data_IF_616874465688
#
_entry.id   IF_616874465688
#
_cell.length_a   1.000
_cell.length_b   1.000
_cell.length_c   1.000
_cell.angle_alpha   90.00
_cell.angle_beta   90.00
_cell.angle_gamma   90.00
#
_symmetry.space_group_name_H-M   'P 1'
#
loop_
_entity.id
_entity.type
_entity.pdbx_description
1 polymer ?
#
# COMPACT_ATOMS: atom_id res chain seq x y z
N UNK A 1 3.18 11.68 -9.97
CA UNK A 1 2.39 10.73 -10.32
C UNK A 1 1.12 11.37 -11.17
N UNK A 2 0.69 10.78 -11.95
CA UNK A 2 0.06 11.25 -13.21
C UNK A 2 -1.76 10.40 -12.85
N UNK A 3 -2.37 10.61 -13.83
CA UNK A 3 -4.16 9.97 -13.54
C UNK A 3 -3.86 8.52 -13.61
N UNK A 4 -3.05 7.88 -14.52
CA UNK A 4 -2.86 6.55 -15.03
C UNK A 4 -2.30 5.90 -14.22
N UNK A 5 -1.13 6.55 -13.07
CA UNK A 5 -0.37 5.93 -12.05
C UNK A 5 -1.49 6.07 -10.90
N UNK A 6 -2.50 6.91 -10.24
CA UNK A 6 -2.69 6.86 -9.25
C UNK A 6 -4.33 6.00 -9.51
N UNK A 7 -4.93 6.12 -10.85
CA UNK A 7 -5.71 4.71 -11.58
C UNK A 7 -5.01 3.20 -10.97
N UNK A 8 -3.93 2.81 -11.65
CA UNK A 8 -3.18 1.60 -10.94
C UNK A 8 -3.31 1.63 -9.49
N UNK A 9 -2.78 2.01 -8.92
CA UNK A 9 -2.58 2.25 -7.84
C UNK A 9 -4.08 2.19 -6.80
N UNK A 10 -4.82 2.70 -7.48
CA UNK A 10 -6.44 2.87 -6.80
C UNK A 10 -6.92 1.15 -6.95
N UNK A 11 -6.84 1.03 -8.51
CA UNK A 11 -7.30 -0.36 -8.51
C UNK A 11 -6.68 -1.60 -7.86
N UNK A 12 -5.62 -1.49 -7.95
CA UNK A 12 -4.46 -1.82 -7.19
C UNK A 12 -5.07 -2.63 -5.70
N UNK A 13 -5.43 -1.18 -4.84
CA UNK A 13 -6.46 -1.52 -3.69
C UNK A 13 -7.63 -2.11 -3.54
N UNK A 14 -8.39 -1.87 -4.64
CA UNK A 14 -9.69 -1.84 -4.64
C UNK A 14 -10.21 -3.31 -4.72
N UNK A 15 -9.29 -4.27 -4.59
CA UNK A 15 -9.48 -5.71 -4.30
C UNK A 15 -9.45 -6.42 -3.01
N UNK A 16 -10.15 -7.30 -2.30
CA UNK A 16 -10.47 -7.48 -0.75
C UNK A 16 -9.17 -7.76 -0.41
N UNK A 17 -8.78 -9.07 -1.29
CA UNK A 17 -7.33 -9.88 -1.09
C UNK A 17 -6.52 -8.90 -0.99
N UNK A 18 -6.24 -8.05 -1.87
CA UNK A 18 -5.29 -7.15 -1.94
C UNK A 18 -4.96 -5.61 -1.06
N UNK A 19 -6.09 -5.50 -0.37
CA UNK A 19 -6.65 -4.83 0.40
C UNK A 19 -5.97 -5.17 1.48
N UNK A 20 -6.74 -6.56 2.42
CA UNK A 20 -6.04 -7.04 3.78
C UNK A 20 -4.45 -7.90 3.44
N UNK A 21 -4.15 -7.82 2.30
CA UNK A 21 -2.47 -7.92 2.32
C UNK A 21 -1.73 -6.97 2.21
N UNK A 22 -2.14 -5.39 1.42
CA UNK A 22 -1.43 -4.48 1.86
C UNK A 22 -1.31 -4.00 3.71
N UNK A 23 -2.69 -4.39 3.97
CA UNK A 23 -2.98 -3.81 5.51
C UNK A 23 -2.06 -5.16 6.03
N UNK A 24 -1.90 -5.66 5.95
CA UNK A 24 -1.24 -7.11 7.00
C UNK A 24 0.35 -6.23 6.66
N UNK A 25 0.85 -5.76 5.47
CA UNK A 25 2.43 -5.38 5.58
C UNK A 25 2.08 -4.03 6.37
N UNK A 26 1.37 -3.38 6.24
CA UNK A 26 1.78 -2.22 7.16
C UNK A 26 1.94 -2.21 8.38
N UNK A 27 0.81 -2.91 8.69
CA UNK A 27 0.87 -3.87 10.22
C UNK A 27 2.76 -4.21 10.61
N UNK A 28 2.90 -5.27 9.32
CA UNK A 28 4.12 -6.16 9.43
C UNK A 28 5.55 -5.11 10.32
N UNK A 29 5.60 -3.69 9.38
CA UNK A 29 6.45 -2.92 9.32
C UNK A 29 7.20 -3.04 8.48
N UNK A 30 8.94 -3.07 8.73
CA UNK A 30 9.71 -2.75 8.14
C UNK A 30 10.30 -4.03 7.60
N UNK A 31 9.57 -4.66 8.19
CA UNK A 31 10.43 -6.85 8.85
C UNK A 31 10.00 -7.22 7.13
N UNK A 32 8.31 -6.91 7.17
CA UNK A 32 8.18 -7.24 6.26
C UNK A 32 7.38 -9.01 6.34
N UNK A 33 6.82 -9.53 5.75
CA UNK A 33 6.11 -10.51 5.44
C UNK A 33 6.33 -11.52 4.30
N UNK A 34 6.95 -12.98 4.71
CA UNK A 34 6.74 -14.04 3.78
C UNK A 34 5.60 -14.15 2.56
N UNK A 35 6.40 -14.23 1.46
CA UNK A 35 5.21 -14.81 0.54
C UNK A 35 4.11 -15.65 0.96
N UNK A 36 4.58 -16.80 1.26
CA UNK A 36 3.86 -18.31 1.74
C UNK A 36 2.84 -17.82 3.09
N UNK A 37 3.85 -17.34 4.01
CA UNK A 37 2.28 -16.46 5.42
C UNK A 37 1.11 -15.86 4.53
N UNK A 38 1.80 -14.80 4.32
CA UNK A 38 0.50 -14.41 3.58
C UNK A 38 -0.51 -14.79 2.93
N UNK A 39 -0.09 -16.15 2.07
CA UNK A 39 -1.26 -16.76 1.06
C UNK A 39 -2.09 -17.82 2.02
N UNK A 40 -1.28 -18.26 3.44
CA UNK A 40 -1.59 -19.36 4.55
C UNK A 40 -2.80 -18.60 5.59
N UNK A 41 -2.29 -17.16 5.44
CA UNK A 41 -3.04 -16.01 6.42
C UNK A 41 -4.33 -15.89 6.06
N UNK A 42 -4.30 -15.45 4.17
CA UNK A 42 -5.25 -15.49 3.77
C UNK A 42 -6.22 -16.57 3.25
N UNK A 43 -5.33 -17.72 3.46
CA UNK A 43 -6.10 -18.80 3.16
C UNK A 43 -6.45 -18.69 1.60
N UNK A 44 -5.63 -18.18 0.68
CA UNK A 44 -5.61 -18.02 -0.84
C UNK A 44 -4.49 -18.86 -1.37
N UNK A 45 -4.93 -19.78 -2.46
CA UNK A 45 -3.67 -20.54 -3.19
C UNK A 45 -2.68 -20.13 -3.84
N UNK A 46 -1.03 -20.10 -3.35
CA UNK A 46 0.14 -19.24 -3.87
C UNK A 46 -0.14 -18.74 -4.92
N UNK A 47 -0.64 -19.50 -6.52
CA UNK A 47 -0.76 -18.95 -7.62
C UNK A 47 -1.32 -17.56 -7.73
N UNK A 48 -2.67 -17.87 -6.96
CA UNK A 48 -3.63 -16.76 -6.72
C UNK A 48 -3.09 -15.85 -6.17
N UNK A 49 -2.38 -15.89 -4.82
CA UNK A 49 -1.21 -15.06 -4.64
C UNK A 49 -0.38 -14.12 -5.12
N UNK A 50 0.04 -15.25 -6.29
CA UNK A 50 1.29 -13.98 -6.70
C UNK A 50 0.77 -13.36 -7.72
N UNK A 51 -0.46 -13.85 -8.31
CA UNK A 51 -1.24 -12.66 -9.52
C UNK A 51 -1.18 -11.29 -8.47
N UNK A 52 -2.02 -11.69 -7.17
CA UNK A 52 -2.27 -10.39 -6.49
C UNK A 52 -0.99 -9.64 -6.15
N UNK A 53 -0.08 -10.41 -5.75
CA UNK A 53 1.63 -9.32 -5.48
C UNK A 53 1.57 -8.60 -6.68
N UNK A 54 1.88 -9.26 -8.04
CA UNK A 54 2.48 -9.01 -9.23
C UNK A 54 1.56 -7.34 -9.50
N UNK A 55 0.28 -7.82 -9.20
CA UNK A 55 -0.80 -6.37 -9.29
C UNK A 55 -0.20 -4.91 -8.36
N UNK A 56 0.22 -5.81 -6.97
CA UNK A 56 0.64 -4.59 -6.18
C UNK A 56 2.10 -4.22 -6.36
N UNK A 57 2.75 -4.80 -6.66
CA UNK A 57 4.40 -4.47 -6.88
C UNK A 57 4.42 -3.51 -8.61
N UNK A 58 3.12 -3.75 -9.47
CA UNK A 58 3.23 -2.93 -10.80
C UNK A 58 2.71 -1.48 -10.39
N UNK A 59 2.02 -1.72 -8.84
CA UNK A 59 1.29 -0.24 -8.60
C UNK A 59 2.64 -0.04 -7.65
N UNK A 60 3.37 -0.14 -7.50
CA UNK A 60 4.72 0.31 -6.66
C UNK A 60 4.47 0.22 -5.07
N UNK A 61 3.54 -0.32 -4.80
CA UNK A 61 2.62 -0.70 -3.72
C UNK A 61 3.01 -1.59 -2.33
N UNK A 62 3.92 -2.20 -2.94
CA UNK A 62 4.80 -3.36 -1.93
C UNK A 62 6.18 -3.35 -2.75
N UNK A 63 7.25 -3.93 -2.23
CA UNK A 63 8.39 -4.31 -2.78
C UNK A 63 8.38 -5.92 -2.15
N UNK A 64 9.53 -6.35 -3.01
CA UNK A 64 9.78 -7.88 -3.06
C UNK A 64 11.33 -7.93 -2.52
N UNK A 65 11.78 -8.73 -1.60
CA UNK A 65 13.79 -9.24 -1.75
C UNK A 65 13.34 -10.80 -1.72
N UNK A 66 14.37 -11.13 -2.23
CA UNK A 66 14.36 -12.50 -1.86
C UNK A 66 15.61 -12.99 -1.14
N UNK A 67 15.00 -13.65 -0.40
CA UNK A 67 16.00 -14.31 0.51
C UNK A 67 16.13 -16.15 0.78
N UNK A 68 17.50 -16.44 0.13
CA UNK A 68 17.54 -17.64 -0.03
C UNK A 68 15.78 -18.17 -1.05
N UNK A 69 15.49 -19.50 -0.44
CA UNK A 69 14.30 -19.84 -1.11
C UNK A 69 12.84 -19.09 -0.65
N UNK A 70 13.16 -18.00 -0.10
CA UNK A 70 11.83 -17.19 0.41
C UNK A 70 11.84 -15.54 -0.39
N UNK A 71 10.19 -15.09 -0.32
CA UNK A 71 10.71 -13.94 -0.85
C UNK A 71 9.63 -13.57 0.01
N UNK A 72 10.34 -12.24 0.62
CA UNK A 72 9.66 -11.51 1.53
C UNK A 72 9.12 -9.92 0.93
N UNK A 73 7.67 -9.19 0.98
CA UNK A 73 7.54 -8.16 0.80
C UNK A 73 7.58 -7.63 1.37
N UNK A 74 7.29 -5.91 1.15
CA UNK A 74 7.45 -4.85 2.35
C UNK A 74 6.77 -4.14 2.06
N UNK A 75 5.89 -3.54 2.61
CA UNK A 75 5.03 -2.06 2.63
C UNK A 75 5.52 -0.97 1.77
N UNK A 76 5.22 -0.09 0.64
CA UNK A 76 6.01 0.83 0.08
C UNK A 76 4.70 1.94 0.65
N UNK A 77 5.09 2.48 1.67
CA UNK A 77 3.92 3.60 2.05
C UNK A 77 3.96 4.94 1.24
N UNK A 78 5.53 5.11 0.77
CA UNK A 78 5.58 6.26 -0.13
C UNK A 78 4.64 6.81 -1.45
N UNK A 79 4.15 5.36 -1.58
CA UNK A 79 3.55 5.50 -2.54
C UNK A 79 1.74 5.57 -2.22
N UNK A 80 1.55 5.35 -1.20
CA UNK A 80 0.07 5.72 -0.58
C UNK A 80 0.04 6.85 -0.34
N UNK A 81 1.42 7.62 0.24
CA UNK A 81 1.72 9.08 0.12
C UNK A 81 1.13 10.18 -0.77
N UNK A 82 2.18 9.39 -2.03
CA UNK A 82 1.80 9.89 -2.82
C UNK A 82 0.36 10.32 -4.13
N UNK A 83 -0.17 8.78 -3.96
CA UNK A 83 -1.53 8.83 -4.34
C UNK A 83 -2.82 9.64 -3.66
N UNK A 84 -2.45 9.17 -1.78
CA UNK A 84 -3.52 10.45 -1.15
C UNK A 84 -3.11 11.81 -1.41
N UNK A 85 -1.96 12.25 -1.67
CA UNK A 85 -1.52 13.64 -2.11
C UNK A 85 -1.88 13.95 -3.39
N UNK A 86 -1.93 13.59 -4.38
CA UNK A 86 -2.66 13.63 -5.75
C UNK A 86 -3.80 13.89 -5.46
N UNK A 87 -5.13 12.88 -4.55
CA UNK A 87 -6.44 12.98 -5.03
C UNK A 87 -6.38 14.17 -4.16
N UNK A 88 -5.63 14.67 -3.03
CA UNK A 88 -6.36 15.88 -2.46
C UNK A 88 -5.79 17.11 -2.77
N UNK A 89 -5.03 17.01 -3.98
CA UNK A 89 -4.27 18.06 -4.62
C UNK A 89 -4.96 19.25 -5.57
N UNK A 90 -4.91 20.44 -4.91
CA UNK A 90 -5.68 21.26 -5.67
C UNK A 90 -7.38 21.31 -5.08
N UNK A 91 -7.30 19.83 -3.82
CA UNK A 91 -8.73 20.74 -3.65
C UNK A 91 -9.18 21.91 -3.22
N UNK A 92 -10.32 22.12 -2.72
CA UNK A 92 -10.88 23.05 -1.57
C UNK A 92 -10.46 24.31 -2.65
N UNK A 93 -10.01 24.45 -3.87
CA UNK A 93 -9.98 25.56 -4.29
C UNK A 93 -8.78 26.50 -4.00
N UNK A 94 -8.03 26.05 -3.37
CA UNK A 94 -6.82 27.15 -2.53
C UNK A 94 -7.75 26.62 -0.99
N UNK A 95 -8.71 26.13 -0.80
CA UNK A 95 -8.96 26.75 0.50
C UNK A 95 -8.41 25.29 1.43
N UNK A 96 -7.64 25.45 1.70
CA UNK A 96 -6.86 24.50 2.60
C UNK A 96 -7.36 24.28 4.01
N UNK A 97 -7.85 24.84 4.80
CA UNK A 97 -9.10 24.48 5.79
C UNK A 97 -9.65 23.18 5.69
N UNK A 98 -10.26 23.09 4.51
CA UNK A 98 -10.97 21.98 3.93
C UNK A 98 -10.59 20.37 4.34
N UNK A 99 -9.14 21.18 3.80
CA UNK A 99 -8.44 19.19 3.83
C UNK A 99 -7.26 19.41 4.73
N UNK A 100 -7.26 20.34 5.80
CA UNK A 100 -6.93 20.19 6.77
C UNK A 100 -6.62 18.86 7.57
N UNK A 101 -8.13 18.37 8.13
CA UNK A 101 -8.54 17.40 8.95
C UNK A 101 -7.88 16.02 8.26
N UNK A 102 -7.28 15.58 7.04
CA UNK A 102 -6.86 14.58 6.33
C UNK A 102 -6.16 14.37 6.32
N UNK A 103 -5.14 16.00 6.22
CA UNK A 103 -3.97 15.82 6.54
C UNK A 103 -3.30 15.65 7.54
N UNK A 104 -3.88 16.57 8.65
CA UNK A 104 -3.54 15.86 10.19
C UNK A 104 -3.64 14.84 10.63
N UNK A 105 -4.86 13.96 9.61
CA UNK A 105 -5.09 12.30 10.10
C UNK A 105 -3.76 11.58 9.61
N UNK A 106 -3.40 12.04 8.31
CA UNK A 106 -2.45 11.16 7.89
C UNK A 106 -0.76 11.90 8.39
N UNK A 107 -0.59 12.96 8.91
CA UNK A 107 0.70 12.77 9.36
C UNK A 107 0.51 12.27 10.63
N UNK A 108 -0.38 12.44 11.88
CA UNK A 108 -0.81 11.77 12.99
C UNK A 108 -0.10 9.86 12.89
N UNK A 109 -1.34 9.18 11.54
CA UNK A 109 -0.29 7.83 11.27
C UNK A 109 1.05 7.93 10.99
N UNK A 110 1.66 8.78 10.26
CA UNK A 110 3.24 8.78 9.84
C UNK A 110 3.35 9.11 11.15
N UNK A 111 3.22 10.11 12.13
CA UNK A 111 4.51 10.13 13.57
C UNK A 111 3.76 8.56 14.51
N UNK A 112 2.93 7.95 14.22
CA UNK A 112 3.07 6.69 15.13
C UNK A 112 3.31 5.62 14.08
N UNK A 113 3.72 5.93 13.30
CA UNK A 113 4.52 4.35 12.80
C UNK A 113 6.03 4.89 12.38
N UNK A 114 6.69 6.35 12.59
CA UNK A 114 7.81 6.39 12.69
C UNK A 114 8.55 6.44 14.27
N UNK A 115 7.81 6.19 14.85
CA UNK A 115 8.03 5.93 16.53
C UNK A 115 8.35 4.53 16.15
#
# INVERSE_FOLDING_TARGET
MDDDDAVLTLVALGQNTRLQTFRLLVQAGPEGLQAGHLAEVLGVPRNTMSSHFGILSRAKLISSERMGRKIVYRVNLSRLAEVTSFLVAGCCGGQSSLCEPLIEMIAGIEKATSA
#
